data_IF_895952507882
#
_entry.id   IF_895952507882
#
_cell.length_a   1.000
_cell.length_b   1.000
_cell.length_c   1.000
_cell.angle_alpha   90.00
_cell.angle_beta   90.00
_cell.angle_gamma   90.00
#
_symmetry.space_group_name_H-M   'P 1'
#
loop_
_entity.id
_entity.type
_entity.pdbx_description
1 polymer ?
#
# COMPACT_ATOMS: atom_id res chain seq x y z
N UNK A 1 10.09 13.17 15.44
CA UNK A 1 10.00 13.62 13.82
C UNK A 1 8.30 13.60 14.06
N UNK A 2 7.68 14.39 13.45
CA UNK A 2 6.71 15.33 13.53
C UNK A 2 5.40 14.91 12.87
N UNK A 3 4.56 14.56 14.41
CA UNK A 3 2.99 13.79 14.50
C UNK A 3 2.62 15.37 14.24
N UNK A 4 2.66 16.20 14.78
CA UNK A 4 1.89 17.68 15.20
C UNK A 4 2.05 17.99 14.03
N UNK A 5 2.63 18.17 13.07
CA UNK A 5 2.21 18.85 11.55
C UNK A 5 1.89 17.68 10.71
N UNK A 6 0.97 17.03 10.69
CA UNK A 6 0.30 15.98 9.88
C UNK A 6 -0.89 16.45 9.67
N UNK A 7 -1.02 16.12 8.32
CA UNK A 7 -2.73 16.72 8.29
C UNK A 7 -4.15 16.26 8.83
N UNK A 8 -5.01 16.80 9.07
CA UNK A 8 -6.30 16.26 9.64
C UNK A 8 -6.69 14.83 9.08
N UNK A 9 -6.23 14.65 7.67
CA UNK A 9 -6.58 13.35 6.98
C UNK A 9 -5.35 13.04 6.39
N UNK A 10 -5.28 11.72 7.04
CA UNK A 10 -3.74 11.42 5.99
C UNK A 10 -4.51 10.06 4.71
N UNK A 11 -4.05 10.60 3.24
CA UNK A 11 -4.86 9.44 2.32
C UNK A 11 -2.98 8.80 2.55
N UNK A 12 -3.17 7.24 2.43
CA UNK A 12 -2.09 6.25 2.29
C UNK A 12 -2.56 5.94 0.64
N UNK A 13 -2.09 5.57 -0.22
CA UNK A 13 -1.85 4.72 -1.00
C UNK A 13 -1.66 3.47 -1.17
N UNK A 14 -2.02 2.50 -1.85
CA UNK A 14 -1.98 1.28 -1.52
C UNK A 14 -1.90 0.55 -3.00
N UNK A 15 -0.52 0.01 -3.34
CA UNK A 15 -0.14 -1.32 -4.32
C UNK A 15 -0.25 -2.17 -3.78
N UNK A 16 -0.52 -3.33 -4.99
CA UNK A 16 -0.33 -5.01 -4.89
C UNK A 16 1.10 -4.60 -5.27
N UNK A 17 1.94 -5.07 -5.07
CA UNK A 17 3.61 -5.46 -5.06
C UNK A 17 3.69 -6.80 -5.19
N UNK A 18 4.73 -7.25 -5.72
CA UNK A 18 5.32 -8.30 -6.65
C UNK A 18 6.00 -8.89 -5.46
N UNK A 19 5.98 -10.52 -5.07
CA UNK A 19 6.85 -11.38 -4.29
C UNK A 19 8.26 -11.47 -4.59
N UNK A 20 8.68 -11.11 -5.95
CA UNK A 20 10.32 -11.08 -5.80
C UNK A 20 11.26 -10.43 -5.46
N UNK A 21 10.80 -9.18 -5.30
CA UNK A 21 11.02 -8.19 -4.33
C UNK A 21 11.26 -8.16 -3.15
N UNK A 22 12.52 -8.89 -2.81
CA UNK A 22 12.40 -9.72 -1.24
C UNK A 22 13.82 -9.73 -0.24
N UNK A 23 15.05 -9.41 -1.73
CA UNK A 23 15.85 -8.82 -1.30
C UNK A 23 16.30 -7.81 -0.60
N UNK A 24 16.02 -7.51 0.26
CA UNK A 24 17.06 -6.03 1.62
C UNK A 24 15.73 -5.27 1.42
N UNK A 25 14.62 -5.53 1.77
CA UNK A 25 13.14 -4.49 2.19
C UNK A 25 12.57 -4.85 3.64
N UNK A 26 12.52 -3.78 4.54
CA UNK A 26 12.15 -4.33 6.05
C UNK A 26 10.24 -4.60 5.97
N UNK A 27 10.31 -5.88 5.55
CA UNK A 27 8.35 -6.29 5.83
C UNK A 27 7.63 -6.38 6.72
N UNK A 28 7.01 -5.62 6.97
CA UNK A 28 6.32 -5.82 8.89
C UNK A 28 4.63 -6.80 8.23
N UNK A 29 4.55 -7.74 8.99
CA UNK A 29 3.74 -8.64 8.83
C UNK A 29 2.68 -8.29 9.23
N UNK A 30 0.96 -8.73 9.08
CA UNK A 30 -0.25 -8.40 9.65
C UNK A 30 -0.75 -8.30 10.81
N UNK A 31 0.21 -8.13 11.69
CA UNK A 31 -0.03 -7.30 12.87
C UNK A 31 -0.35 -5.91 13.24
N UNK A 32 -0.10 -5.33 11.55
CA UNK A 32 -0.53 -4.01 11.26
C UNK A 32 -1.84 -3.44 10.74
N UNK A 33 -2.89 -4.29 10.80
CA UNK A 33 -4.07 -4.39 10.43
C UNK A 33 -4.98 -4.54 11.98
N UNK A 34 -4.49 -4.77 12.57
CA UNK A 34 -5.29 -4.44 14.01
C UNK A 34 -5.32 -2.84 14.27
N UNK A 35 -4.50 -1.78 13.66
CA UNK A 35 -4.37 -0.87 14.53
C UNK A 35 -5.43 0.48 12.72
N UNK A 36 -5.64 -0.70 11.56
CA UNK A 36 -5.97 -0.01 10.82
C UNK A 36 -7.22 -1.23 9.93
N UNK A 37 -8.10 -1.59 10.87
CA UNK A 37 -9.04 -2.28 9.80
C UNK A 37 -9.80 -1.98 8.93
N UNK A 38 -9.71 -0.97 8.53
CA UNK A 38 -10.28 -0.20 6.79
C UNK A 38 -8.89 -0.68 5.87
N UNK A 39 -7.81 -0.91 5.91
CA UNK A 39 -6.54 -1.55 5.10
C UNK A 39 -7.36 -2.87 4.69
N UNK A 40 -7.58 -4.04 5.38
CA UNK A 40 -8.13 -5.23 4.88
C UNK A 40 -8.94 -5.17 3.45
N UNK A 41 -9.47 -4.24 3.83
CA UNK A 41 -10.99 -3.87 2.76
C UNK A 41 -10.06 -3.46 1.18
N UNK A 42 -9.35 -2.62 1.76
CA UNK A 42 -8.33 -1.23 0.84
C UNK A 42 -7.09 -2.88 -0.06
N UNK A 43 -6.89 -3.20 0.42
CA UNK A 43 -5.85 -4.41 0.33
C UNK A 43 -6.71 -5.68 -1.04
N UNK A 44 -7.52 -5.62 -0.71
CA UNK A 44 -8.66 -6.04 -1.74
C UNK A 44 -9.17 -5.87 -2.84
N UNK A 45 -9.21 -4.23 -2.58
CA UNK A 45 -9.67 -2.97 -3.49
C UNK A 45 -8.16 -3.38 -4.42
N UNK A 46 -7.13 -3.18 -4.25
CA UNK A 46 -5.88 -2.84 -4.59
C UNK A 46 -5.83 -4.54 -5.58
N UNK A 47 -6.08 -5.90 -5.08
CA UNK A 47 -5.77 -7.10 -5.64
C UNK A 47 -6.65 -7.23 -7.47
N UNK A 48 -8.20 -6.42 -6.64
CA UNK A 48 -9.30 -5.97 -7.74
C UNK A 48 -8.66 -5.28 -9.11
N UNK A 49 -8.15 -4.21 -8.61
CA UNK A 49 -7.25 -3.32 -9.61
C UNK A 49 -6.06 -4.07 -10.20
N UNK A 50 -5.34 -4.41 -9.53
CA UNK A 50 -3.88 -5.41 -9.82
C UNK A 50 -4.24 -6.37 -11.18
N UNK A 51 -5.82 -7.19 -10.81
CA UNK A 51 -5.82 -8.60 -11.99
C UNK A 51 -7.07 -7.64 -13.14
N UNK A 52 -7.68 -6.59 -12.93
CA UNK A 52 -7.87 -5.72 -14.09
C UNK A 52 -7.43 -5.46 -15.30
N UNK A 53 -6.10 -4.87 -14.33
CA UNK A 53 -4.69 -4.05 -14.99
C UNK A 53 -3.76 -5.07 -15.85
N UNK A 54 -3.47 -6.09 -15.53
CA UNK A 54 -3.38 -7.61 -15.89
C UNK A 54 -3.96 -7.90 -17.60
N UNK A 55 -5.59 -8.08 -17.24
CA UNK A 55 -6.47 -8.82 -17.99
C UNK A 55 -6.45 -7.45 -19.24
N UNK A 56 -6.41 -5.94 -18.50
CA UNK A 56 -6.43 -5.31 -19.61
C UNK A 56 -5.09 -5.36 -20.54
N UNK A 57 -3.81 -5.60 -20.14
CA UNK A 57 -2.87 -5.86 -20.60
C UNK A 57 -2.78 -6.83 -21.96
N UNK A 58 -3.24 -7.39 -21.26
CA UNK A 58 -3.14 -8.83 -21.96
C UNK A 58 -4.28 -9.04 -23.50
N UNK A 59 -5.50 -8.70 -22.97
CA UNK A 59 -5.90 -7.72 -24.17
C UNK A 59 -5.34 -6.73 -25.13
N UNK A 60 -4.45 -6.06 -24.47
CA UNK A 60 -4.69 -4.70 -25.56
C UNK A 60 -3.00 -5.30 -26.45
N UNK A 61 -2.12 -5.74 -26.09
CA UNK A 61 -1.34 -5.88 -26.50
C UNK A 61 -0.66 -7.87 -26.54
N UNK A 62 -1.67 -9.04 -26.27
CA UNK A 62 -1.61 -10.16 -26.79
C UNK A 62 -0.20 -10.92 -25.50
N UNK A 63 0.07 -9.85 -24.48
CA UNK A 63 1.36 -10.32 -23.36
C UNK A 63 0.84 -11.08 -22.28
N UNK A 64 1.09 -12.02 -22.32
CA UNK A 64 0.96 -12.80 -20.69
C UNK A 64 1.86 -12.34 -19.82
N UNK A 65 1.79 -11.53 -18.73
CA UNK A 65 2.10 -10.94 -17.63
C UNK A 65 2.88 -12.04 -16.87
N UNK A 66 3.59 -12.63 -16.80
CA UNK A 66 4.07 -13.37 -15.84
C UNK A 66 4.10 -12.89 -13.74
N UNK A 67 3.70 -13.33 -12.96
CA UNK A 67 4.23 -12.57 -11.59
C UNK A 67 5.40 -12.53 -11.46
N UNK A 68 6.61 -12.05 -12.24
CA UNK A 68 7.96 -11.90 -11.99
C UNK A 68 8.12 -10.66 -12.17
N UNK A 69 7.00 -10.08 -13.27
CA UNK A 69 7.72 -8.54 -13.78
C UNK A 69 6.71 -7.17 -12.80
N UNK A 70 7.52 -6.15 -12.35
CA UNK A 70 7.08 -5.46 -11.32
C UNK A 70 6.43 -4.47 -12.54
N UNK A 71 4.99 -4.12 -12.12
CA UNK A 71 4.31 -3.19 -12.99
C UNK A 71 3.63 -2.51 -11.50
N UNK A 72 3.87 -1.31 -11.46
CA UNK A 72 3.29 -0.37 -10.57
C UNK A 72 1.85 -0.30 -11.01
N UNK A 73 0.96 -0.51 -10.84
CA UNK A 73 -1.08 -0.42 -10.56
C UNK A 73 -0.72 1.26 -11.60
N UNK A 74 -1.79 1.72 -12.13
CA UNK A 74 -1.82 2.76 -12.86
C UNK A 74 -2.73 3.63 -12.08
N UNK A 75 -3.24 2.73 -11.01
CA UNK A 75 -3.85 3.79 -10.07
C UNK A 75 -4.22 2.62 -8.66
N UNK A 76 -3.66 3.29 -7.75
CA UNK A 76 -3.66 2.59 -6.24
C UNK A 76 -5.39 2.65 -5.53
N UNK A 77 -5.23 1.51 -4.87
CA UNK A 77 -6.08 1.75 -3.57
C UNK A 77 -6.25 3.02 -2.50
N UNK A 78 -6.54 3.88 -2.40
CA UNK A 78 -6.99 5.14 -1.32
C UNK A 78 -7.37 4.53 0.22
N UNK A 79 -6.80 4.87 0.96
CA UNK A 79 -7.16 4.52 1.96
C UNK A 79 -6.74 6.09 2.75
N UNK A 80 -8.32 6.33 3.36
CA UNK A 80 -8.06 7.90 3.88
C UNK A 80 -8.43 7.94 5.41
N UNK A 81 -7.73 8.08 6.36
CA UNK A 81 -7.47 7.94 7.47
C UNK A 81 -7.48 9.14 8.62
N UNK A 82 -8.16 9.37 9.61
CA UNK A 82 -8.46 10.50 10.32
C UNK A 82 -7.38 10.81 11.30
N UNK A 83 -7.71 12.08 11.47
CA UNK A 83 -6.33 12.25 12.75
C UNK A 83 -6.57 11.38 13.82
N UNK A 84 -7.85 11.17 14.37
CA UNK A 84 -8.65 10.47 15.40
C UNK A 84 -8.05 8.89 15.52
N UNK A 85 -8.00 8.04 14.37
CA UNK A 85 -7.54 7.16 14.27
C UNK A 85 -5.67 6.72 13.84
N UNK A 86 -4.97 7.80 13.75
CA UNK A 86 -3.45 7.70 13.54
C UNK A 86 -2.97 8.06 14.78
N UNK A 87 -3.59 8.19 15.91
CA UNK A 87 -3.22 8.12 17.17
C UNK A 87 -3.01 6.93 17.73
N UNK A 88 -3.73 5.83 16.98
CA UNK A 88 -3.81 4.42 17.41
C UNK A 88 -2.86 3.64 16.84
N UNK A 89 -2.20 4.33 15.79
CA UNK A 89 -1.00 3.75 14.75
C UNK A 89 0.33 3.84 15.23
N UNK A 90 1.13 2.72 15.91
CA UNK A 90 2.39 2.87 16.61
C UNK A 90 3.57 4.33 15.90
N UNK A 91 4.00 4.77 16.31
CA UNK A 91 4.60 5.91 16.05
C UNK A 91 6.20 5.36 14.91
N UNK A 92 6.41 4.28 15.65
CA UNK A 92 7.33 3.41 14.13
C UNK A 92 7.05 3.07 12.87
N UNK A 93 5.44 2.86 12.89
CA UNK A 93 4.99 2.92 11.05
C UNK A 93 4.93 4.27 10.73
N UNK A 94 4.07 5.05 11.73
CA UNK A 94 4.12 6.64 11.03
C UNK A 94 5.26 7.20 10.84
N UNK A 95 6.38 6.46 11.32
CA UNK A 95 7.73 7.80 11.16
C UNK A 95 8.20 7.04 9.88
N UNK A 96 8.05 4.98 9.26
CA UNK A 96 8.50 4.71 8.15
C UNK A 96 8.04 4.88 7.19
N UNK A 97 6.10 5.38 7.06
CA UNK A 97 5.05 6.19 6.22
C UNK A 97 5.57 7.48 5.46
N UNK A 98 6.02 8.20 6.93
CA UNK A 98 6.58 9.53 6.64
C UNK A 98 7.91 9.41 5.90
N UNK A 99 8.49 8.50 6.21
CA UNK A 99 9.94 8.72 5.75
C UNK A 99 10.34 8.49 3.68
N UNK A 100 9.01 7.41 4.07
CA UNK A 100 9.17 6.66 3.00
C UNK A 100 7.75 5.59 2.22
N UNK A 101 7.96 4.48 2.71
CA UNK A 101 6.87 3.38 2.24
C UNK A 101 7.27 2.64 3.00
N UNK A 102 5.69 1.42 3.84
CA UNK A 102 6.12 0.36 4.16
C UNK A 102 5.47 -0.78 3.31
N UNK A 103 6.51 -1.10 3.35
CA UNK A 103 5.94 -3.28 2.63
C UNK A 103 5.37 -4.05 3.71
N UNK A 104 3.89 -4.36 3.31
CA UNK A 104 3.47 -5.52 4.44
C UNK A 104 3.24 -6.80 3.52
N UNK A 105 3.12 -7.71 3.85
CA UNK A 105 2.64 -9.19 3.82
C UNK A 105 1.37 -9.64 4.22
N UNK A 106 0.42 -9.91 2.98
CA UNK A 106 -0.88 -10.14 3.67
C UNK A 106 -1.59 -11.15 2.63
N UNK A 107 -1.74 -12.42 3.18
CA UNK A 107 -2.27 -13.58 2.47
C UNK A 107 -1.08 -13.73 1.42
N UNK A 108 -0.22 -13.75 1.80
CA UNK A 108 1.50 -14.29 0.69
C UNK A 108 1.07 -13.21 -0.49
N UNK A 109 0.59 -12.27 -0.21
CA UNK A 109 0.81 -11.12 -1.30
C UNK A 109 1.34 -9.96 -0.41
N UNK A 110 2.55 -9.34 -1.33
CA UNK A 110 3.06 -8.13 -0.66
C UNK A 110 2.11 -6.60 -1.26
N UNK A 111 2.01 -5.77 -0.34
CA UNK A 111 1.31 -4.48 -0.82
C UNK A 111 2.44 -3.05 -0.89
N UNK A 112 2.54 -2.25 -1.18
CA UNK A 112 3.37 -1.38 -0.80
C UNK A 112 2.45 0.05 -0.41
N UNK A 113 2.73 0.64 1.16
CA UNK A 113 2.13 1.63 1.48
C UNK A 113 3.07 3.21 1.32
N UNK A 114 2.18 3.57 0.53
CA UNK A 114 2.97 5.11 0.73
C UNK A 114 2.13 6.46 1.11
N UNK A 115 2.63 6.97 1.91
CA UNK A 115 1.56 8.04 2.86
C UNK A 115 1.35 9.75 1.52
N UNK A 116 0.21 9.61 0.62
CA UNK A 116 0.06 10.98 -0.33
C UNK A 116 0.16 12.38 0.90
N UNK A 117 1.40 12.65 0.52
CA UNK A 117 1.08 14.29 1.17
C UNK A 117 0.10 15.13 0.07
N UNK A 118 -0.56 16.11 0.99
CA UNK A 118 -1.08 16.98 -0.20
C UNK A 118 -0.31 17.80 -0.27
N UNK A 119 0.02 18.03 -1.65
CA UNK A 119 1.16 18.78 -1.96
C UNK A 119 0.00 20.42 -1.73
N UNK A 120 0.63 21.22 -0.95
CA UNK A 120 -0.16 22.28 -0.63
C UNK A 120 -0.45 23.48 -2.22
#
# INVERSE_FOLDING_TARGET
MVLEGLPNILKIKIWRYNLRIEKDEDIFDSSFMGYMPELEAKLSEADTKYEEHVKKIHRDYGIEISEEYVWTLPEPAILTISKQDIVKVPKRILSRLVENFIIIRHNNRLYKLVLEYPCG
#
